data_IF_126773248858
#
_entry.id   IF_126773248858
#
_cell.length_a   1.000
_cell.length_b   1.000
_cell.length_c   1.000
_cell.angle_alpha   90.00
_cell.angle_beta   90.00
_cell.angle_gamma   90.00
#
_symmetry.space_group_name_H-M   'P 1'
#
loop_
_entity.id
_entity.type
_entity.pdbx_description
1 polymer ?
#
# COMPACT_ATOMS: atom_id res chain seq x y z
N UNK A 1 1.28 15.56 -5.01
CA UNK A 1 2.31 14.53 -4.58
C UNK A 1 2.45 15.21 -2.66
N UNK A 2 2.97 16.26 -2.92
CA UNK A 2 3.45 16.82 -0.95
C UNK A 2 2.50 16.66 -0.55
N UNK A 3 1.12 16.64 -0.61
CA UNK A 3 0.03 16.76 1.02
C UNK A 3 0.19 14.80 1.74
N UNK A 4 0.15 13.82 0.16
CA UNK A 4 0.18 12.35 0.34
C UNK A 4 1.11 12.29 1.13
N UNK A 5 2.45 13.03 1.27
CA UNK A 5 3.85 12.67 1.78
C UNK A 5 3.57 12.84 3.38
N UNK A 6 3.18 14.48 3.13
CA UNK A 6 2.76 15.02 4.93
C UNK A 6 1.96 14.24 5.81
N UNK A 7 0.62 14.13 4.83
CA UNK A 7 -0.84 13.14 5.89
C UNK A 7 -0.50 11.81 6.50
N UNK A 8 0.44 11.19 5.72
CA UNK A 8 1.00 10.00 5.98
C UNK A 8 2.51 8.98 6.75
N UNK A 9 2.51 9.30 8.08
CA UNK A 9 3.96 9.08 8.97
C UNK A 9 4.92 7.96 7.87
N UNK A 10 3.73 6.99 7.48
CA UNK A 10 4.80 5.36 6.95
C UNK A 10 4.92 6.13 5.72
N UNK A 11 5.57 7.42 4.97
CA UNK A 11 6.58 7.57 4.02
C UNK A 11 7.31 8.70 4.47
N UNK A 12 7.39 9.15 5.62
CA UNK A 12 8.39 10.35 6.59
C UNK A 12 9.05 9.82 7.86
N UNK A 13 9.18 8.33 7.46
CA UNK A 13 9.55 7.74 9.03
C UNK A 13 11.20 8.11 9.05
N UNK A 14 11.70 8.58 10.02
CA UNK A 14 13.00 8.87 10.80
C UNK A 14 13.44 7.28 11.11
N UNK A 15 12.82 6.46 11.16
CA UNK A 15 13.99 5.06 11.30
C UNK A 15 13.82 4.35 9.69
N UNK A 16 14.35 3.33 9.55
CA UNK A 16 14.27 2.35 8.35
C UNK A 16 13.51 1.12 8.53
N UNK A 17 12.84 0.54 7.60
CA UNK A 17 12.09 -0.55 7.90
C UNK A 17 12.93 -1.59 8.20
N UNK A 18 12.59 -2.44 9.13
CA UNK A 18 13.34 -3.21 9.36
C UNK A 18 12.85 -5.00 8.68
N UNK A 19 11.86 -5.38 7.97
CA UNK A 19 11.59 -6.40 7.69
C UNK A 19 11.28 -7.07 8.52
N UNK A 20 10.56 -7.00 9.73
CA UNK A 20 10.50 -8.02 11.11
C UNK A 20 8.83 -7.55 11.21
N UNK A 21 8.39 -8.78 11.62
CA UNK A 21 7.17 -8.40 12.57
C UNK A 21 6.95 -7.63 13.42
N UNK A 22 6.05 -6.91 13.33
CA UNK A 22 5.86 -5.78 14.27
C UNK A 22 5.13 -6.52 15.84
N UNK A 23 5.58 -6.05 16.85
CA UNK A 23 5.49 -5.81 18.11
C UNK A 23 4.16 -6.02 18.33
N UNK A 24 3.03 -7.36 18.74
CA UNK A 24 2.25 -7.37 18.79
C UNK A 24 1.33 -7.60 17.55
N UNK A 25 1.91 -8.07 16.34
CA UNK A 25 1.26 -8.52 15.29
C UNK A 25 2.22 -9.48 14.46
N UNK A 26 1.91 -10.50 13.37
CA UNK A 26 2.33 -11.26 12.81
C UNK A 26 2.79 -10.49 11.86
N UNK A 27 2.45 -9.03 10.97
CA UNK A 27 2.77 -9.11 9.70
C UNK A 27 4.12 -7.72 10.05
N UNK A 28 5.09 -8.01 8.68
CA UNK A 28 6.18 -7.23 8.71
C UNK A 28 6.08 -5.59 8.22
N UNK A 29 6.76 -4.59 8.88
CA UNK A 29 6.81 -3.63 8.55
C UNK A 29 6.45 -2.90 7.30
N UNK A 30 7.25 -3.79 6.44
CA UNK A 30 7.47 -3.74 4.85
C UNK A 30 7.51 -5.04 4.37
N UNK A 31 6.95 -5.15 3.06
CA UNK A 31 6.76 -6.78 2.58
C UNK A 31 7.59 -6.35 0.76
N UNK A 32 8.50 -6.49 0.61
CA UNK A 32 9.12 -6.80 -0.85
C UNK A 32 7.90 -7.83 -1.45
N UNK A 33 7.15 -7.34 -2.67
CA UNK A 33 6.54 -8.31 -3.41
C UNK A 33 6.92 -9.06 -4.45
N UNK A 34 6.88 -9.51 -5.05
CA UNK A 34 6.33 -10.15 -6.60
C UNK A 34 5.38 -9.84 -7.21
N UNK A 35 5.54 -9.49 -8.86
CA UNK A 35 4.18 -9.21 -9.34
C UNK A 35 3.13 -10.56 -9.16
N UNK A 36 3.29 -11.74 -8.69
CA UNK A 36 2.09 -12.69 -7.90
C UNK A 36 1.72 -12.20 -7.48
N UNK A 37 2.48 -11.29 -5.72
CA UNK A 37 1.72 -10.48 -5.01
C UNK A 37 2.34 -11.43 -3.69
N UNK A 38 3.01 -12.45 -3.64
CA UNK A 38 3.91 -13.22 -2.85
C UNK A 38 5.21 -12.67 -2.47
N UNK A 39 5.52 -12.86 -0.96
CA UNK A 39 6.84 -12.18 -0.57
C UNK A 39 8.14 -12.89 -1.63
N UNK A 40 9.04 -11.54 -1.79
CA UNK A 40 10.43 -11.88 -2.43
C UNK A 40 11.07 -12.71 -1.71
N UNK A 41 11.45 -13.82 -1.94
CA UNK A 41 12.47 -14.33 -1.81
C UNK A 41 13.85 -14.08 -2.04
N UNK A 42 15.17 -14.12 -1.59
CA UNK A 42 16.35 -13.65 -1.38
C UNK A 42 17.06 -13.75 -3.18
N UNK A 43 16.56 -15.28 -3.33
CA UNK A 43 16.85 -15.40 -4.97
C UNK A 43 16.29 -14.75 -5.87
N UNK A 44 15.04 -14.43 -5.54
CA UNK A 44 14.31 -13.72 -6.32
C UNK A 44 14.75 -11.75 -6.31
N UNK A 45 15.29 -12.06 -5.62
CA UNK A 45 15.70 -10.66 -5.23
C UNK A 45 16.93 -10.07 -6.18
N UNK A 46 18.20 -11.07 -5.87
CA UNK A 46 19.28 -11.56 -6.43
C UNK A 46 19.43 -11.11 -8.34
N UNK A 47 18.09 -11.78 -8.58
CA UNK A 47 17.78 -11.90 -9.97
C UNK A 47 18.02 -10.54 -10.65
N UNK A 48 18.80 -10.02 -11.68
CA UNK A 48 19.04 -8.63 -12.31
C UNK A 48 17.81 -8.43 -13.54
N UNK A 49 17.01 -9.32 -13.47
CA UNK A 49 15.33 -8.99 -13.94
C UNK A 49 14.49 -8.38 -13.03
N UNK A 50 14.50 -8.25 -12.33
CA UNK A 50 12.87 -7.57 -11.33
C UNK A 50 13.69 -6.17 -11.46
N UNK A 51 12.68 -5.96 -12.65
CA UNK A 51 12.07 -4.82 -12.99
C UNK A 51 10.77 -4.32 -12.80
N UNK A 52 10.45 -5.24 -11.84
CA UNK A 52 8.69 -5.48 -11.44
C UNK A 52 8.83 -6.00 -9.89
N UNK A 53 8.48 -5.01 -8.93
CA UNK A 53 8.31 -5.19 -7.69
C UNK A 53 6.60 -4.83 -6.85
N UNK A 54 6.34 -5.41 -6.38
CA UNK A 54 5.23 -4.50 -5.37
C UNK A 54 5.85 -4.44 -4.00
N UNK A 55 5.41 -3.12 -3.17
CA UNK A 55 6.13 -2.88 -1.66
C UNK A 55 5.06 -2.77 -0.62
N UNK A 56 4.43 -3.64 0.17
CA UNK A 56 3.52 -3.49 1.06
C UNK A 56 4.14 -2.77 2.25
N UNK A 57 3.34 -1.67 2.77
CA UNK A 57 3.99 -0.18 4.07
C UNK A 57 3.04 -0.66 4.95
N UNK A 58 3.33 -1.66 6.27
CA UNK A 58 2.31 -1.65 7.25
C UNK A 58 2.82 -0.34 8.10
N UNK A 59 1.11 0.52 8.23
CA UNK A 59 1.09 1.95 8.87
C UNK A 59 0.95 1.63 10.56
N UNK A 60 0.67 0.38 10.91
CA UNK A 60 0.79 0.10 11.89
C UNK A 60 2.78 -0.49 12.45
N UNK A 61 3.45 -0.68 11.67
CA UNK A 61 4.45 -0.84 11.52
C UNK A 61 5.75 0.25 12.18
N UNK A 62 5.16 1.30 12.30
CA UNK A 62 6.05 2.93 12.32
C UNK A 62 6.00 2.36 14.01
N UNK A 63 7.45 2.26 14.74
CA UNK A 63 8.18 2.29 15.45
C UNK A 63 8.35 3.30 16.64
N UNK A 64 8.08 4.37 15.77
CA UNK A 64 8.30 6.25 15.93
C UNK A 64 7.40 6.33 17.09
N UNK A 65 7.24 7.11 18.47
CA UNK A 65 6.46 7.83 19.21
C UNK A 65 6.16 9.26 18.88
N UNK A 66 4.97 9.68 19.52
CA UNK A 66 4.59 11.32 18.97
C UNK A 66 5.97 12.12 20.37
N UNK A 67 5.90 13.36 19.93
CA UNK A 67 5.91 13.97 20.96
C UNK A 67 5.65 13.25 22.93
N UNK A 68 4.49 13.17 23.18
CA UNK A 68 4.15 12.85 24.12
C UNK A 68 4.27 11.35 24.59
N UNK A 69 4.51 10.34 23.47
CA UNK A 69 5.34 9.19 23.55
C UNK A 69 4.29 8.07 23.12
N UNK A 70 3.15 9.01 22.56
CA UNK A 70 1.79 7.47 21.88
C UNK A 70 2.47 7.16 20.73
N UNK A 71 1.79 6.01 19.97
CA UNK A 71 2.19 4.96 19.32
C UNK A 71 1.73 6.21 17.51
N UNK A 72 2.75 5.93 16.59
CA UNK A 72 2.39 6.38 15.75
C UNK A 72 1.82 5.50 14.65
N UNK A 73 0.55 5.58 13.96
CA UNK A 73 -0.35 4.84 13.64
C UNK A 73 -0.74 5.22 11.89
N UNK A 74 -0.56 4.80 10.59
CA UNK A 74 -1.31 4.86 9.29
C UNK A 74 -1.88 3.95 8.83
N UNK A 75 -2.25 3.82 7.72
CA UNK A 75 -3.28 3.14 7.22
C UNK A 75 -1.84 2.33 5.91
N UNK A 76 -2.10 1.22 6.10
CA UNK A 76 -1.50 0.14 4.66
C UNK A 76 -1.47 0.68 3.53
N UNK A 77 -0.30 0.58 2.94
CA UNK A 77 -0.34 1.20 1.61
C UNK A 77 0.85 -0.11 0.95
N UNK A 78 -0.05 -0.57 -0.62
CA UNK A 78 0.87 -0.96 -1.30
C UNK A 78 1.49 -0.21 -2.70
N UNK A 79 2.86 -0.18 -2.96
CA UNK A 79 2.89 0.65 -4.12
C UNK A 79 3.39 -0.76 -4.73
N UNK A 80 3.14 -0.23 -6.58
CA UNK A 80 3.20 -1.52 -7.43
C UNK A 80 4.57 -0.65 -8.37
N UNK A 81 5.35 -0.83 -8.44
CA UNK A 81 6.62 -0.16 -9.66
C UNK A 81 6.61 -1.59 -10.86
N UNK A 82 6.51 -0.61 -12.00
CA UNK A 82 6.91 -1.40 -13.37
C UNK A 82 8.14 -0.59 -14.00
N UNK A 83 8.82 -0.66 -13.91
CA UNK A 83 10.36 -0.09 -14.45
C UNK A 83 10.60 -0.93 -15.79
N UNK A 84 9.39 -2.26 -16.61
CA UNK A 84 10.01 -2.67 -17.70
C UNK A 84 9.07 -2.08 -18.68
N UNK A 85 9.24 -1.95 -19.82
CA UNK A 85 8.69 -1.58 -21.19
C UNK A 85 8.02 -2.04 -21.57
N UNK A 86 7.39 -3.41 -20.74
CA UNK A 86 5.96 -3.86 -20.89
C UNK A 86 5.20 -4.16 -20.61
N UNK A 87 3.53 -4.13 -20.49
CA UNK A 87 2.73 -3.83 -19.01
C UNK A 87 2.55 -5.35 -18.71
N UNK A 88 2.60 -5.15 -17.25
CA UNK A 88 2.77 -6.81 -16.47
C UNK A 88 1.55 -6.17 -15.24
N UNK A 89 0.33 -7.75 -15.33
CA UNK A 89 -0.07 -7.90 -14.35
C UNK A 89 0.04 -8.27 -12.91
N UNK A 90 0.17 -7.26 -11.86
CA UNK A 90 0.16 -7.35 -10.42
C UNK A 90 -0.69 -7.91 -9.91
N UNK A 91 -0.75 -9.22 -9.47
CA UNK A 91 -1.81 -9.64 -8.06
C UNK A 91 -2.00 -8.86 -7.07
N UNK A 92 -2.76 -8.03 -6.29
CA UNK A 92 -3.43 -7.51 -5.28
C UNK A 92 -3.17 -8.20 -4.29
N UNK A 93 -2.38 -8.14 -3.07
CA UNK A 93 -2.41 -9.03 -1.65
C UNK A 93 -3.71 -9.14 -1.12
N UNK A 94 -4.21 -9.90 -0.89
CA UNK A 94 -5.45 -10.33 -0.04
C UNK A 94 -5.72 -9.74 1.45
N UNK A 95 -6.08 -8.19 1.32
CA UNK A 95 -6.37 -7.67 2.80
C UNK A 95 -6.90 -8.22 3.79
N UNK A 96 -7.40 -7.96 4.95
CA UNK A 96 -7.76 -8.64 6.30
C UNK A 96 -9.56 -8.68 5.38
N UNK A 97 -10.55 -9.80 5.81
CA UNK A 97 -11.67 -9.59 5.51
C UNK A 97 -12.51 -8.19 6.08
N UNK A 98 -12.97 -8.13 4.71
CA UNK A 98 -13.94 -7.04 4.50
C UNK A 98 -12.99 -5.63 4.18
N UNK A 99 -12.32 -5.72 3.72
CA UNK A 99 -10.77 -4.67 3.05
C UNK A 99 -10.53 -4.69 1.54
N UNK A 100 -10.13 -3.40 1.00
CA UNK A 100 -10.10 -3.74 -0.02
C UNK A 100 -9.17 -2.53 -0.75
N UNK A 101 -8.54 -2.52 -1.94
CA UNK A 101 -7.39 -1.90 -2.22
C UNK A 101 -8.14 -0.35 -2.98
N UNK A 102 -7.63 0.94 -2.57
CA UNK A 102 -8.07 1.90 -3.39
C UNK A 102 -7.25 2.53 -4.01
N UNK A 103 -6.65 2.30 -5.18
CA UNK A 103 -6.05 2.92 -5.76
C UNK A 103 -6.12 4.48 -5.88
N UNK A 104 -4.93 5.27 -5.36
CA UNK A 104 -5.09 7.01 -4.65
C UNK A 104 -3.93 7.34 -5.77
N UNK A 105 -3.22 7.04 -6.67
CA UNK A 105 -2.06 7.51 -7.75
C UNK A 105 -1.86 6.31 -8.73
N UNK A 106 -2.04 6.69 -10.08
CA UNK A 106 -1.27 5.83 -11.08
C UNK A 106 -0.39 6.91 -12.03
N UNK A 107 -0.01 6.84 -12.14
CA UNK A 107 1.30 7.68 -12.91
C UNK A 107 0.79 7.63 -14.45
N UNK A 108 -0.03 6.69 -15.01
CA UNK A 108 -1.12 6.29 -16.49
C UNK A 108 -2.42 7.28 -16.50
N UNK A 109 -3.09 7.68 -15.12
CA UNK A 109 -3.39 8.42 -15.24
C UNK A 109 -3.71 9.99 -15.94
N UNK A 110 -4.32 10.25 -16.85
CA UNK A 110 -5.02 11.68 -16.65
C UNK A 110 -5.55 12.57 -15.68
N UNK A 111 -6.06 11.92 -15.05
CA UNK A 111 -6.91 12.50 -13.89
C UNK A 111 -6.45 12.14 -12.57
N UNK A 112 -5.68 13.07 -12.34
CA UNK A 112 -5.02 13.03 -10.83
C UNK A 112 -5.95 12.99 -9.35
N UNK A 113 -7.57 12.89 -9.84
CA UNK A 113 -8.52 13.06 -8.96
C UNK A 113 -9.50 11.13 -8.98
N UNK A 114 -8.65 10.59 -10.14
CA UNK A 114 -9.05 9.09 -10.35
C UNK A 114 -9.38 8.70 -9.29
N UNK A 115 -9.88 7.49 -8.77
CA UNK A 115 -9.99 6.34 -7.61
C UNK A 115 -10.62 4.95 -8.13
N UNK A 116 -10.12 4.28 -7.98
CA UNK A 116 -10.52 2.67 -8.25
C UNK A 116 -10.64 1.75 -7.00
N UNK A 117 -11.57 0.87 -6.65
CA UNK A 117 -11.65 0.13 -5.94
C UNK A 117 -11.38 -1.25 -6.59
N UNK A 118 -10.19 -1.98 -5.40
CA UNK A 118 -9.89 -3.10 -6.12
C UNK A 118 -10.32 -4.53 -4.71
N UNK A 119 -10.50 -5.48 -5.31
CA UNK A 119 -10.81 -6.60 -4.55
C UNK A 119 -9.19 -6.91 -3.85
N UNK A 120 -8.88 -7.85 -2.80
CA UNK A 120 -7.72 -8.60 -2.78
C UNK A 120 -7.94 -9.62 -4.12
N UNK A 121 -6.25 -10.18 -3.97
CA UNK A 121 -6.29 -11.64 -4.82
C UNK A 121 -6.70 -10.97 -6.53
N UNK A 122 -6.97 -9.94 -6.81
CA UNK A 122 -7.33 -9.47 -8.07
C UNK A 122 -6.45 -8.71 -8.80
N UNK A 123 -6.08 -9.09 -10.41
CA UNK A 123 -5.54 -8.74 -11.19
C UNK A 123 -5.43 -7.04 -11.61
N UNK A 124 -4.39 -6.51 -11.14
CA UNK A 124 -4.02 -4.85 -11.37
C UNK A 124 -2.81 -4.85 -12.45
N UNK A 125 -3.29 -4.24 -14.04
CA UNK A 125 -2.43 -4.21 -15.22
C UNK A 125 -1.36 -3.29 -14.75
N UNK A 126 -0.63 -3.15 -14.55
CA UNK A 126 0.09 -1.71 -14.47
C UNK A 126 1.34 -1.62 -15.53
N UNK A 127 0.75 -0.47 -16.14
CA UNK A 127 1.31 -0.32 -17.78
C UNK A 127 2.87 -0.02 -17.73
N UNK A 128 3.52 -0.41 -18.81
CA UNK A 128 5.11 0.07 -19.26
C UNK A 128 5.87 1.37 -18.34
N UNK A 129 6.41 1.00 -17.89
CA UNK A 129 7.43 2.05 -17.25
C UNK A 129 6.20 3.19 -16.55
N UNK A 130 5.37 2.92 -15.17
CA UNK A 130 4.38 3.38 -14.77
C UNK A 130 4.48 2.85 -13.40
N UNK A 131 4.38 3.25 -12.51
CA UNK A 131 3.57 3.00 -10.77
C UNK A 131 2.35 3.19 -10.48
N UNK A 132 1.87 2.35 -9.24
CA UNK A 132 0.49 2.99 -8.71
C UNK A 132 0.93 2.47 -7.26
N UNK A 133 -0.11 3.31 -7.02
CA UNK A 133 -0.50 3.37 -5.36
C UNK A 133 -1.60 3.48 -4.78
N UNK A 134 -1.96 2.12 -3.79
CA UNK A 134 -3.24 1.53 -3.31
C UNK A 134 -2.70 2.25 -1.79
N UNK A 135 -4.53 2.35 -1.00
CA UNK A 135 -4.07 2.62 0.07
C UNK A 135 -5.04 1.63 0.80
N UNK A 136 -5.30 0.90 1.74
CA UNK A 136 -6.14 -0.03 1.94
C UNK A 136 -7.39 0.94 2.81
N UNK A 137 -8.19 -0.01 2.30
CA UNK A 137 -10.03 0.66 2.93
C UNK A 137 -10.77 -0.35 3.32
N UNK A 138 -11.08 0.14 4.38
CA UNK A 138 -12.91 -0.77 4.53
C UNK A 138 -13.83 -0.95 3.98
N UNK A 139 -14.89 -1.57 3.73
CA UNK A 139 -15.99 -1.54 2.99
C UNK A 139 -16.95 -0.98 3.52
N UNK A 140 -16.93 -1.25 5.23
CA UNK A 140 -18.16 -0.61 6.23
C UNK A 140 -17.87 0.81 7.05
N UNK A 141 -17.48 1.51 6.33
CA UNK A 141 -17.39 3.17 6.48
C UNK A 141 -18.08 4.50 6.08
N UNK A 142 -18.96 3.61 5.34
CA UNK A 142 -19.92 4.55 4.70
C UNK A 142 -20.87 4.51 5.13
N UNK A 143 -21.49 3.83 6.34
CA UNK A 143 -23.16 3.50 6.49
C UNK A 143 -23.52 4.36 7.67
N UNK A 144 -22.28 5.11 8.11
CA UNK A 144 -22.58 5.79 9.57
C UNK A 144 -23.22 7.34 9.56
N UNK A 145 -23.20 7.68 8.09
CA UNK A 145 -22.75 9.59 8.06
C UNK A 145 -24.20 10.25 7.68
N UNK A 146 -25.40 9.62 7.22
CA UNK A 146 -26.13 9.70 6.93
C UNK A 146 -27.38 9.72 8.05
N UNK A 147 -27.68 10.30 9.25
CA UNK A 147 -28.86 10.20 9.96
C UNK A 147 -28.52 10.65 11.37
N UNK A 148 -28.35 11.66 11.39
CA UNK A 148 -29.17 12.64 12.69
C UNK A 148 -29.01 13.84 12.35
N UNK A 149 -30.39 14.30 11.58
CA UNK A 149 -30.52 16.13 11.99
C UNK A 149 -31.86 15.84 12.68
N UNK A 150 -32.27 16.69 13.65
CA UNK A 150 -33.36 16.46 14.59
C UNK A 150 -34.26 17.59 13.70
N UNK A 151 -35.76 17.29 14.07
CA UNK A 151 -36.55 18.15 13.95
C UNK A 151 -36.81 19.28 14.60
#
# INVERSE_FOLDING_TARGET
MTKLRKDHPVFRRRNFFQGRPIIGAEVKDILWLTPEGREMTDQEWTKSSARCLGIFLAGEGIQESGPRGEPILDDNFLLLVNANHEDVPFTLPAPKPEETWRAIVDTTWSDLTQRSMHEGGTRYLLKARSLALFIEHKINERRNGIDQAPA
#
